data_IF_049851112857
#
_entry.id   IF_049851112857
#
_cell.length_a   1.000
_cell.length_b   1.000
_cell.length_c   1.000
_cell.angle_alpha   90.00
_cell.angle_beta   90.00
_cell.angle_gamma   90.00
#
_symmetry.space_group_name_H-M   'P 1'
#
loop_
_entity.id
_entity.type
_entity.pdbx_description
1 polymer ?
#
# COMPACT_ATOMS: atom_id res chain seq x y z
N UNK A 1 -5.78 21.55 -5.82
CA UNK A 1 -4.60 21.65 -4.69
C UNK A 1 -5.57 20.92 -3.93
N UNK A 2 -4.99 19.48 -3.50
CA UNK A 2 -5.53 18.94 -2.12
C UNK A 2 -4.65 19.90 -0.71
N UNK A 3 -6.04 20.57 -0.11
CA UNK A 3 -5.26 21.15 0.82
C UNK A 3 -5.18 20.11 2.71
N UNK A 4 -3.48 20.01 3.01
CA UNK A 4 -3.02 19.47 3.71
C UNK A 4 -3.99 18.73 4.79
N UNK A 5 -5.50 20.05 5.23
CA UNK A 5 -6.61 19.37 6.08
C UNK A 5 -7.12 17.95 5.30
N UNK A 6 -7.26 17.95 3.77
CA UNK A 6 -7.93 16.85 3.25
C UNK A 6 -7.35 15.89 3.15
N UNK A 7 -5.76 15.65 3.16
CA UNK A 7 -4.89 14.78 3.35
C UNK A 7 -5.19 14.11 4.55
N UNK A 8 -5.29 14.71 5.70
CA UNK A 8 -5.59 14.10 6.95
C UNK A 8 -6.61 13.59 6.97
N UNK A 9 -7.81 14.25 6.68
CA UNK A 9 -8.96 13.70 6.43
C UNK A 9 -8.82 12.24 5.74
N UNK A 10 -8.46 12.45 4.31
CA UNK A 10 -7.94 10.96 3.90
C UNK A 10 -7.32 10.05 4.80
N UNK A 11 -6.03 9.96 5.26
CA UNK A 11 -5.54 9.53 6.56
C UNK A 11 -6.43 8.25 7.66
N UNK A 12 -7.20 9.55 7.58
CA UNK A 12 -8.31 9.24 9.14
C UNK A 12 -9.30 7.94 8.80
N UNK A 13 -9.52 8.61 7.16
CA UNK A 13 -10.48 7.57 6.51
C UNK A 13 -9.94 6.33 6.29
N UNK A 14 -8.59 6.30 5.42
CA UNK A 14 -7.59 4.89 5.50
C UNK A 14 -7.66 4.10 6.95
N UNK A 15 -7.07 4.85 7.78
CA UNK A 15 -6.59 3.93 9.16
C UNK A 15 -7.97 3.49 9.72
N UNK A 16 -9.07 4.15 9.51
CA UNK A 16 -10.44 3.31 10.16
C UNK A 16 -11.14 2.27 9.53
N UNK A 17 -10.91 2.75 7.54
CA UNK A 17 -10.90 1.27 6.72
C UNK A 17 -10.21 0.16 6.36
N UNK A 18 -8.53 0.41 7.11
CA UNK A 18 -7.90 -0.51 7.45
C UNK A 18 -8.02 -1.57 8.43
N UNK A 19 -7.95 -1.02 9.77
CA UNK A 19 -8.79 -1.56 10.63
C UNK A 19 -9.89 -2.67 10.43
N UNK A 20 -10.87 -1.55 9.65
CA UNK A 20 -11.97 -2.78 9.41
C UNK A 20 -11.15 -4.29 8.43
N UNK A 21 -10.78 -3.81 7.43
CA UNK A 21 -9.87 -4.50 6.19
C UNK A 21 -9.42 -5.83 6.92
N UNK A 22 -8.45 -5.12 8.27
CA UNK A 22 -7.54 -6.45 9.09
C UNK A 22 -8.54 -7.17 9.81
N UNK A 23 -9.11 -6.51 10.30
CA UNK A 23 -10.30 -7.31 11.01
C UNK A 23 -11.22 -8.41 9.88
N UNK A 24 -11.90 -7.85 8.82
CA UNK A 24 -12.37 -8.73 8.00
C UNK A 24 -11.19 -10.22 7.55
N UNK A 25 -10.00 -9.54 7.21
CA UNK A 25 -9.38 -10.92 6.73
C UNK A 25 -8.78 -11.79 7.69
N UNK A 26 -8.82 -11.60 9.23
CA UNK A 26 -8.79 -12.15 10.28
C UNK A 26 -10.24 -12.83 10.54
N UNK A 27 -11.24 -12.68 10.25
CA UNK A 27 -12.36 -13.63 10.20
C UNK A 27 -12.77 -14.33 8.92
N UNK A 28 -11.87 -14.05 7.68
CA UNK A 28 -12.23 -14.91 6.70
C UNK A 28 -11.05 -16.32 6.85
N UNK A 29 -10.13 -15.85 7.21
CA UNK A 29 -8.79 -16.88 7.45
C UNK A 29 -9.43 -17.64 8.53
N UNK A 30 -9.88 -17.56 9.44
CA UNK A 30 -10.54 -18.29 10.13
C UNK A 30 -11.82 -19.32 9.57
N UNK A 31 -12.53 -19.02 9.11
CA UNK A 31 -13.98 -19.35 8.25
C UNK A 31 -13.44 -20.09 7.27
N UNK A 32 -12.95 -19.96 6.44
CA UNK A 32 -12.04 -20.53 5.17
C UNK A 32 -11.00 -21.53 5.62
N UNK A 33 -11.13 -21.98 6.62
CA UNK A 33 -9.72 -22.68 7.32
C UNK A 33 -8.25 -22.50 6.15
N UNK A 34 -7.97 -21.54 5.71
CA UNK A 34 -7.05 -21.51 5.17
C UNK A 34 -5.31 -21.58 6.01
N UNK A 35 -4.79 -22.46 5.37
CA UNK A 35 -3.76 -23.03 6.36
C UNK A 35 -2.41 -21.76 5.74
N UNK A 36 -1.71 -21.75 7.21
CA UNK A 36 -1.04 -20.25 7.14
C UNK A 36 0.16 -20.88 6.07
N UNK A 37 0.73 -21.79 5.94
CA UNK A 37 1.52 -23.11 5.12
C UNK A 37 1.45 -23.01 3.72
N UNK A 38 -0.19 -23.15 3.12
CA UNK A 38 -0.36 -23.60 1.88
C UNK A 38 -1.16 -22.24 1.14
N UNK A 39 -1.73 -21.58 1.51
CA UNK A 39 -2.87 -20.70 0.92
C UNK A 39 -2.44 -19.45 0.85
N UNK A 40 -1.09 -19.16 1.57
CA UNK A 40 -0.88 -17.86 2.17
C UNK A 40 -1.96 -17.19 3.11
N UNK A 41 -0.86 -16.59 4.43
CA UNK A 41 -1.79 -15.69 5.40
C UNK A 41 -2.09 -14.59 5.00
N UNK A 42 -3.63 -14.27 4.78
CA UNK A 42 -4.15 -12.92 4.59
C UNK A 42 -3.65 -11.51 5.44
N UNK A 43 -2.57 -12.16 6.36
CA UNK A 43 -1.76 -11.26 7.34
C UNK A 43 -0.94 -10.48 6.72
N UNK A 44 -0.32 -11.09 5.21
CA UNK A 44 0.01 -10.25 4.02
C UNK A 44 -0.33 -9.39 3.33
N UNK A 45 -1.55 -9.19 2.74
CA UNK A 45 -1.75 -7.75 2.59
C UNK A 45 -1.72 -6.91 3.26
N UNK A 46 -2.50 -7.04 4.37
CA UNK A 46 -2.18 -5.73 5.27
C UNK A 46 -0.44 -5.55 6.69
N UNK A 47 -0.12 -6.29 6.31
CA UNK A 47 1.22 -6.27 7.38
C UNK A 47 2.51 -5.98 6.58
N UNK A 48 2.52 -6.28 5.34
CA UNK A 48 3.80 -6.11 4.29
C UNK A 48 3.33 -5.27 2.86
N UNK A 49 2.30 -5.56 2.08
CA UNK A 49 1.90 -4.92 0.62
C UNK A 49 2.07 -3.73 0.60
N UNK A 50 0.74 -3.29 1.71
CA UNK A 50 0.29 -2.11 1.37
C UNK A 50 1.26 -1.30 1.92
N UNK A 51 2.38 -1.55 2.70
CA UNK A 51 3.57 -0.70 3.35
C UNK A 51 4.42 -0.75 1.92
N UNK A 52 4.62 -2.42 1.59
CA UNK A 52 5.51 -1.83 0.04
C UNK A 52 4.78 -1.17 -0.82
N UNK A 53 3.53 -1.07 -1.13
CA UNK A 53 3.40 -0.18 -2.11
C UNK A 53 3.49 1.11 -1.90
N UNK A 54 3.41 1.53 -0.75
CA UNK A 54 3.79 2.61 -0.24
C UNK A 54 4.70 3.39 -0.77
N UNK A 55 6.27 2.43 0.08
CA UNK A 55 7.42 2.53 -0.19
C UNK A 55 7.97 2.80 -1.76
N UNK A 56 7.01 1.95 -3.13
CA UNK A 56 7.16 2.17 -4.19
C UNK A 56 7.13 3.43 -4.59
N UNK A 57 5.86 3.95 -3.92
CA UNK A 57 5.15 5.16 -4.78
C UNK A 57 6.02 6.27 -3.77
N UNK A 58 6.62 6.69 -2.97
CA UNK A 58 7.34 7.17 -2.28
C UNK A 58 8.75 7.92 -2.91
N UNK A 59 9.33 6.75 -3.69
CA UNK A 59 10.19 6.54 -4.04
C UNK A 59 10.01 6.59 -6.08
N UNK A 60 9.31 6.64 -6.09
CA UNK A 60 9.08 6.67 -7.66
C UNK A 60 9.41 7.94 -8.82
N UNK A 61 9.90 8.80 -7.98
CA UNK A 61 10.35 10.07 -8.65
C UNK A 61 11.48 9.99 -8.13
N UNK A 62 12.10 9.45 -7.11
CA UNK A 62 13.62 8.97 -6.70
C UNK A 62 14.03 10.29 -5.81
N UNK A 63 13.07 10.66 -5.25
CA UNK A 63 12.91 12.13 -4.06
C UNK A 63 12.28 11.76 -2.73
N UNK A 64 13.00 11.04 -1.80
CA UNK A 64 11.94 11.36 -0.49
C UNK A 64 11.81 12.51 -0.11
N UNK A 65 10.76 12.86 0.23
CA UNK A 65 10.45 13.84 1.17
C UNK A 65 9.76 13.96 2.74
N UNK A 66 10.12 14.69 3.15
CA UNK A 66 9.60 14.65 4.85
C UNK A 66 8.19 14.94 5.10
N UNK A 67 7.37 15.33 4.10
CA UNK A 67 5.71 15.09 4.30
C UNK A 67 5.40 13.51 3.92
N UNK A 68 5.91 13.09 2.97
CA UNK A 68 5.93 11.49 2.35
C UNK A 68 6.26 10.31 3.94
N UNK A 69 7.33 10.62 4.38
CA UNK A 69 7.36 10.16 5.10
C UNK A 69 6.58 10.22 6.58
N UNK A 70 6.49 11.67 6.65
CA UNK A 70 5.48 11.72 7.95
C UNK A 70 4.17 11.03 7.53
N UNK A 71 3.32 10.68 6.37
CA UNK A 71 2.10 10.15 6.11
C UNK A 71 2.32 8.63 5.98
N UNK A 72 3.94 8.29 5.62
CA UNK A 72 3.79 6.95 5.54
C UNK A 72 4.10 6.14 7.11
N UNK A 73 4.71 7.41 8.14
CA UNK A 73 4.64 6.81 9.50
C UNK A 73 3.05 6.48 10.04
N UNK A 74 2.48 7.34 9.89
CA UNK A 74 0.85 7.83 10.31
C UNK A 74 0.18 6.70 9.68
N UNK A 75 0.35 6.19 8.75
CA UNK A 75 -0.32 5.23 7.93
C UNK A 75 -0.30 4.17 8.47
N UNK A 76 1.08 3.68 8.93
CA UNK A 76 1.62 2.27 9.43
C UNK A 76 1.65 1.75 10.71
N UNK A 77 1.84 3.32 11.89
CA UNK A 77 2.33 3.72 12.72
C UNK A 77 3.24 3.18 13.04
N UNK A 78 4.75 3.91 11.90
CA UNK A 78 6.02 3.54 12.14
C UNK A 78 6.62 4.78 12.90
N UNK A 79 8.24 4.79 12.85
CA UNK A 79 8.99 5.69 13.56
C UNK A 79 10.09 5.90 12.31
N UNK A 80 10.36 6.12 11.10
CA UNK A 80 11.18 6.55 10.32
C UNK A 80 11.54 7.62 9.83
N UNK A 81 13.01 8.21 10.15
CA UNK A 81 13.36 8.79 9.77
C UNK A 81 13.94 9.06 7.74
N UNK A 82 13.51 10.56 7.11
CA UNK A 82 13.74 9.97 5.60
C UNK A 82 15.29 9.60 5.07
N UNK A 83 15.81 9.07 6.28
CA UNK A 83 17.46 8.42 5.74
C UNK A 83 16.62 7.22 6.18
N UNK A 84 16.52 6.56 6.90
CA UNK A 84 16.13 5.38 7.29
C UNK A 84 15.21 4.59 6.50
N UNK A 85 13.87 5.26 5.85
CA UNK A 85 13.15 5.22 5.05
C UNK A 85 14.02 5.14 3.56
N UNK A 86 15.10 5.55 3.01
CA UNK A 86 15.49 6.02 1.99
C UNK A 86 16.68 4.48 2.02
N UNK A 87 17.19 4.28 3.02
CA UNK A 87 17.76 3.01 3.27
C UNK A 87 17.35 1.89 2.96
N UNK A 88 15.88 2.04 3.70
CA UNK A 88 15.26 0.56 3.56
C UNK A 88 14.68 0.25 2.26
N UNK A 89 14.28 1.76 1.56
CA UNK A 89 13.96 1.49 0.02
C UNK A 89 15.16 1.31 -0.68
N UNK A 90 16.55 0.93 -0.37
CA UNK A 90 17.64 0.61 -1.25
C UNK A 90 17.78 -0.61 -0.90
N UNK A 91 17.41 -1.19 0.22
CA UNK A 91 17.58 -2.35 0.64
C UNK A 91 16.66 -3.58 -0.07
N UNK A 92 15.50 -2.26 -0.55
CA UNK A 92 14.58 -3.42 -1.01
C UNK A 92 14.34 -3.24 -2.97
N UNK A 93 15.35 -2.35 -3.60
CA UNK A 93 15.09 -1.66 -4.47
C UNK A 93 14.56 -2.41 -5.59
N UNK A 94 15.84 -3.56 -5.27
CA UNK A 94 15.68 -4.61 -6.33
C UNK A 94 14.51 -5.66 -6.43
N UNK A 95 13.97 -5.49 -5.47
CA UNK A 95 12.75 -6.43 -5.44
C UNK A 95 11.10 -5.50 -5.61
N UNK A 96 11.56 -4.14 -5.65
CA UNK A 96 10.36 -3.17 -6.25
C UNK A 96 10.68 -2.25 -7.58
N UNK A 97 11.27 -2.75 -8.14
CA UNK A 97 11.77 -1.84 -9.48
C UNK A 97 11.93 -3.00 -10.41
N UNK A 98 10.77 -3.75 -10.42
CA UNK A 98 10.88 -4.93 -11.72
C UNK A 98 10.07 -5.63 -12.07
N UNK A 99 9.51 -6.46 -12.86
CA UNK A 99 8.80 -7.21 -13.53
C UNK A 99 8.46 -8.23 -12.32
N UNK A 100 9.08 -8.21 -11.81
CA UNK A 100 8.68 -9.60 -10.45
C UNK A 100 7.89 -8.78 -9.41
N UNK A 101 7.40 -7.20 -8.62
CA UNK A 101 6.67 -6.93 -8.56
C UNK A 101 5.48 -6.93 -8.56
N UNK A 102 5.08 -6.63 -9.77
CA UNK A 102 4.21 -6.72 -10.29
C UNK A 102 3.48 -8.08 -10.53
N UNK A 103 4.00 -8.76 -10.77
CA UNK A 103 3.57 -10.32 -11.45
C UNK A 103 3.26 -10.44 -10.19
N UNK A 104 4.02 -10.70 -8.78
CA UNK A 104 3.66 -11.74 -7.53
C UNK A 104 2.30 -10.14 -7.01
N UNK A 105 2.60 -8.96 -6.98
CA UNK A 105 1.23 -8.38 -6.85
C UNK A 105 0.02 -8.42 -7.14
N UNK A 106 0.29 -8.94 -8.64
CA UNK A 106 -1.28 -9.04 -9.74
C UNK A 106 -1.34 -10.77 -9.08
N UNK A 107 -0.80 -11.43 -9.07
CA UNK A 107 -0.99 -12.94 -8.37
C UNK A 107 -1.51 -12.94 -7.23
N UNK A 108 -1.07 -11.98 -5.77
CA UNK A 108 -1.66 -11.86 -4.95
C UNK A 108 -2.99 -11.22 -4.59
N UNK A 109 -2.92 -9.99 -5.30
CA UNK A 109 -4.61 -9.32 -5.53
C UNK A 109 -5.26 -10.84 -6.08
N UNK A 110 -5.04 -11.48 -7.42
CA UNK A 110 -5.70 -12.41 -7.77
C UNK A 110 -6.40 -13.49 -6.54
N UNK A 111 -5.37 -14.13 -5.87
CA UNK A 111 -5.68 -14.44 -5.13
C UNK A 111 -6.50 -14.57 -3.77
N UNK A 112 -5.99 -13.26 -3.32
CA UNK A 112 -7.23 -12.65 -2.66
C UNK A 112 -8.60 -12.80 -2.97
N UNK A 113 -8.68 -11.80 -4.16
CA UNK A 113 -9.71 -12.10 -4.64
C UNK A 113 -10.87 -13.43 -5.01
N UNK A 114 -10.09 -14.56 -5.24
CA UNK A 114 -10.53 -15.63 -5.14
C UNK A 114 -11.16 -16.38 -3.82
N UNK A 115 -10.50 -15.93 -2.95
CA UNK A 115 -10.63 -16.10 -1.24
C UNK A 115 -11.91 -15.83 -0.86
N UNK A 116 -11.95 -13.77 -1.04
CA UNK A 116 -13.13 -13.11 -1.11
C UNK A 116 -12.84 -11.32 -2.07
N UNK A 117 -14.22 -11.63 -2.56
CA UNK A 117 -14.80 -10.52 -3.51
C UNK A 117 -14.22 -9.40 -2.74
N UNK A 118 -14.97 -9.43 -1.38
CA UNK A 118 -15.53 -8.29 -0.72
C UNK A 118 -13.72 -8.13 -0.23
N UNK A 119 -13.45 -8.48 -0.05
CA UNK A 119 -11.66 -7.86 0.64
C UNK A 119 -11.03 -8.02 -0.53
N UNK A 120 -10.67 -8.22 -2.20
CA UNK A 120 -9.99 -7.71 -3.18
C UNK A 120 -10.93 -6.22 -3.20
N UNK A 121 -12.13 -5.68 -3.15
CA UNK A 121 -12.37 -4.33 -3.26
C UNK A 121 -12.11 -3.68 -2.15
N UNK A 122 -12.13 -3.97 -0.79
CA UNK A 122 -11.84 -3.54 0.35
C UNK A 122 -9.89 -2.86 -0.03
N UNK A 123 -9.51 -4.22 -0.10
CA UNK A 123 -8.38 -3.90 -0.38
C UNK A 123 -7.75 -3.00 -1.45
N UNK A 124 -8.34 -2.44 -2.57
CA UNK A 124 -8.70 -1.88 -3.74
C UNK A 124 -9.29 -0.54 -3.74
N UNK A 125 -9.74 -0.45 -2.70
CA UNK A 125 -10.11 1.18 -1.96
C UNK A 125 -8.95 1.55 -0.99
N UNK A 126 -8.57 1.05 -0.09
CA UNK A 126 -7.21 1.20 0.44
C UNK A 126 -5.98 1.63 -0.54
N UNK A 127 -5.78 0.78 -1.34
CA UNK A 127 -4.59 1.29 -2.24
C UNK A 127 -4.99 2.58 -3.20
N UNK A 128 -6.19 2.65 -3.33
CA UNK A 128 -6.97 4.13 -3.70
C UNK A 128 -6.71 5.19 -2.98
N UNK A 129 -6.91 4.90 -1.47
CA UNK A 129 -6.63 6.01 -0.30
C UNK A 129 -4.82 6.44 -0.24
N UNK A 130 -3.97 5.07 -0.82
CA UNK A 130 -2.92 5.14 -0.16
C UNK A 130 -1.94 6.15 -1.67
N UNK A 131 -2.30 6.11 -2.58
CA UNK A 131 -1.84 6.47 -3.67
C UNK A 131 -2.13 7.81 -3.86
N UNK A 132 -3.88 8.52 -3.16
CA UNK A 132 -3.64 9.70 -3.21
C UNK A 132 -3.05 10.43 -1.81
N UNK A 133 -3.33 10.12 -0.79
CA UNK A 133 -2.53 10.40 0.27
C UNK A 133 -0.90 10.48 0.41
N UNK A 134 -0.31 9.48 -0.47
CA UNK A 134 1.26 9.97 -1.03
C UNK A 134 1.63 10.84 -1.62
N UNK A 135 0.91 10.70 -3.43
CA UNK A 135 1.30 11.70 -4.09
C UNK A 135 0.47 13.30 -3.99
N UNK A 136 -0.19 13.17 -2.97
CA UNK A 136 -0.95 14.89 -2.52
C UNK A 136 0.01 14.86 -1.48
N UNK A 137 0.89 14.36 -0.85
CA UNK A 137 1.81 14.88 0.11
C UNK A 137 3.18 15.41 -0.36
N UNK A 138 3.71 15.12 -1.23
CA UNK A 138 4.72 15.69 -1.84
C UNK A 138 4.49 17.15 -1.98
N UNK A 139 3.52 17.49 -2.84
CA UNK A 139 3.15 19.28 -3.00
C UNK A 139 3.56 19.24 -4.11
N UNK A 140 3.72 18.59 -5.18
CA UNK A 140 4.16 18.38 -6.89
C UNK A 140 4.37 17.03 -7.06
N UNK A 141 2.99 16.73 -7.94
CA UNK A 141 2.95 15.56 -8.03
C UNK A 141 3.34 15.19 -9.81
N UNK A 142 4.51 14.16 -9.57
CA UNK A 142 5.30 14.16 -11.23
C UNK A 142 4.28 13.43 -12.05
N UNK A 143 4.69 13.47 -13.32
CA UNK A 143 4.26 12.73 -13.92
C UNK A 143 4.83 10.68 -14.04
N UNK A 144 5.92 10.69 -13.40
CA UNK A 144 6.34 9.27 -12.97
C UNK A 144 5.37 8.94 -11.65
N UNK A 145 5.08 9.36 -10.83
CA UNK A 145 4.15 9.34 -9.62
C UNK A 145 2.57 8.87 -10.46
N UNK A 146 2.40 9.65 -11.16
CA UNK A 146 0.93 9.43 -11.83
C UNK A 146 0.91 8.15 -12.32
N UNK A 147 2.29 7.53 -13.36
CA UNK A 147 2.32 6.42 -14.29
C UNK A 147 2.26 5.69 -13.02
N UNK A 148 3.00 5.47 -11.73
CA UNK A 148 3.23 4.40 -11.13
C UNK A 148 1.71 4.01 -10.08
N UNK A 149 0.97 5.02 -9.93
CA UNK A 149 -0.21 5.10 -9.05
C UNK A 149 -1.03 4.44 -10.46
N UNK A 150 -1.10 4.62 -11.54
CA UNK A 150 -1.64 3.68 -12.55
C UNK A 150 -1.84 2.40 -12.85
N UNK A 151 -0.26 1.97 -12.86
CA UNK A 151 0.16 0.91 -13.24
C UNK A 151 -0.06 0.25 -11.53
N UNK A 152 -0.41 0.31 -10.66
CA UNK A 152 -0.39 -0.10 -8.86
C UNK A 152 -1.94 -0.24 -9.83
N UNK A 153 -2.94 0.56 -9.74
CA UNK A 153 -4.30 0.61 -10.10
C UNK A 153 -4.82 -0.26 -11.28
N UNK A 154 -3.95 -0.74 -11.94
CA UNK A 154 -4.43 -2.07 -13.37
C UNK A 154 -4.20 -2.40 -12.92
N UNK A 155 -3.18 -3.43 -11.67
CA UNK A 155 -2.36 -4.38 -11.04
C UNK A 155 -3.89 -5.11 -10.02
N UNK A 156 -4.70 -3.94 -9.92
CA UNK A 156 -6.04 -4.27 -9.28
C UNK A 156 -7.35 -4.48 -10.02
N UNK A 157 -7.56 -5.26 -10.95
CA UNK A 157 -8.04 -5.40 -12.05
C UNK A 157 -9.22 -6.74 -11.81
#
# INVERSE_FOLDING_TARGET
MINMNDIDDLTQNFKMKFERFKNQCDIVQRVSMLDKCGDGSLKGFYGYDLSTVALRLIAADGVINVNEVRYYNELFDFEYTSQELLELYRGCSDMLLGEYFEADFSDAFSRLRGISAGLAIDYKELLGYLCEIIISSDGEVTDDELEEVKTLKSLCR
#
